data_IF_032766266857
#
_entry.id   IF_032766266857
#
_cell.length_a   1.000
_cell.length_b   1.000
_cell.length_c   1.000
_cell.angle_alpha   90.00
_cell.angle_beta   90.00
_cell.angle_gamma   90.00
#
_symmetry.space_group_name_H-M   'P 1'
#
loop_
_entity.id
_entity.type
_entity.pdbx_description
1 polymer ?
#
# COMPACT_ATOMS: atom_id res chain seq x y z
N UNK A 1 -28.64 82.18 19.23
CA UNK A 1 -28.96 83.54 19.39
C UNK A 1 -28.61 85.01 19.12
N UNK A 2 -28.34 85.78 18.27
CA UNK A 2 -27.62 86.64 18.14
C UNK A 2 -28.43 88.05 18.78
N UNK A 3 -27.25 89.03 19.51
CA UNK A 3 -27.53 90.03 19.68
C UNK A 3 -26.61 90.71 18.79
N UNK A 4 -26.90 92.04 18.62
CA UNK A 4 -26.28 93.10 17.76
C UNK A 4 -25.35 92.61 16.66
N UNK A 5 -25.87 91.94 15.87
CA UNK A 5 -25.62 90.86 14.67
C UNK A 5 -24.14 89.70 15.64
N UNK A 6 -24.14 89.74 15.90
CA UNK A 6 -23.50 88.95 17.05
C UNK A 6 -23.60 87.89 17.81
N UNK A 7 -23.13 86.75 17.18
CA UNK A 7 -23.77 85.42 17.95
C UNK A 7 -23.49 85.09 19.74
N UNK A 8 -24.12 85.25 20.67
CA UNK A 8 -23.74 85.14 21.83
C UNK A 8 -24.38 83.71 22.72
N UNK A 9 -25.00 83.10 22.27
CA UNK A 9 -25.64 82.25 23.18
C UNK A 9 -25.97 81.23 21.65
N UNK A 10 -25.86 79.33 22.28
CA UNK A 10 -26.11 78.35 21.23
C UNK A 10 -26.68 77.49 22.55
N UNK A 11 -27.77 76.75 21.68
CA UNK A 11 -28.79 76.07 22.72
C UNK A 11 -28.73 74.65 21.67
N UNK A 12 -28.86 73.62 22.14
CA UNK A 12 -28.87 72.62 22.18
C UNK A 12 -29.67 71.41 22.87
N UNK A 13 -30.33 70.81 22.06
CA UNK A 13 -31.07 69.67 22.82
C UNK A 13 -31.46 68.55 22.16
N UNK A 14 -32.23 67.79 22.41
CA UNK A 14 -32.61 66.31 21.49
C UNK A 14 -33.92 66.50 21.26
N UNK A 15 -34.52 67.45 21.05
CA UNK A 15 -35.59 68.12 20.58
C UNK A 15 -36.14 69.39 20.25
N UNK A 16 -36.58 69.93 19.17
CA UNK A 16 -36.89 71.13 18.85
C UNK A 16 -37.74 71.79 19.89
N UNK A 17 -38.68 71.27 20.78
CA UNK A 17 -39.43 71.67 21.49
C UNK A 17 -38.34 72.10 23.06
N UNK A 18 -37.44 71.03 23.33
CA UNK A 18 -36.03 71.00 24.13
C UNK A 18 -35.23 72.07 24.13
N UNK A 19 -34.80 72.34 23.07
CA UNK A 19 -33.64 73.33 22.11
C UNK A 19 -34.97 74.94 22.54
N UNK A 20 -36.00 74.77 22.38
CA UNK A 20 -37.12 76.09 22.67
C UNK A 20 -36.97 76.44 24.06
N UNK A 21 -36.96 75.28 24.48
CA UNK A 21 -37.44 75.23 26.16
C UNK A 21 -36.49 76.70 26.87
N UNK A 22 -35.07 76.05 26.60
CA UNK A 22 -33.75 76.56 26.96
C UNK A 22 -33.47 77.64 26.68
N UNK A 23 -33.78 78.23 25.48
CA UNK A 23 -34.19 79.92 25.25
C UNK A 23 -35.04 80.51 26.05
N UNK A 24 -36.23 80.18 26.89
CA UNK A 24 -36.70 80.77 28.05
C UNK A 24 -37.47 82.14 27.81
N UNK A 25 -37.76 82.39 26.38
CA UNK A 25 -39.15 83.33 25.68
C UNK A 25 -39.66 82.75 24.97
N UNK A 26 -41.24 83.53 24.48
CA UNK A 26 -42.09 82.95 24.13
C UNK A 26 -42.63 81.33 24.41
N UNK A 27 -42.80 81.09 25.77
CA UNK A 27 -42.89 79.48 26.34
C UNK A 27 -44.35 79.29 26.33
N UNK A 28 -45.13 79.81 25.33
CA UNK A 28 -46.67 79.78 24.85
C UNK A 28 -46.45 79.08 23.67
N UNK A 29 -45.75 78.65 22.89
CA UNK A 29 -45.15 78.10 21.39
C UNK A 29 -44.81 77.19 21.73
N UNK A 30 -45.01 76.31 20.81
CA UNK A 30 -43.60 74.71 20.60
C UNK A 30 -42.89 75.14 19.47
N UNK A 31 -41.88 74.52 20.29
CA UNK A 31 -40.62 74.27 19.46
C UNK A 31 -40.53 74.01 18.06
N UNK A 32 -41.40 72.92 18.30
CA UNK A 32 -41.66 72.29 16.49
C UNK A 32 -42.77 73.11 15.70
N UNK A 33 -43.39 73.85 16.16
CA UNK A 33 -44.21 75.01 15.54
C UNK A 33 -43.72 75.87 15.13
N UNK A 34 -42.51 76.69 15.86
CA UNK A 34 -41.73 77.53 15.73
C UNK A 34 -40.54 77.15 14.81
N UNK A 35 -40.31 76.59 14.85
CA UNK A 35 -39.40 75.92 14.06
C UNK A 35 -39.77 75.16 12.61
N UNK A 36 -40.80 75.36 12.60
CA UNK A 36 -41.89 74.81 11.23
C UNK A 36 -41.73 73.31 11.14
N UNK A 37 -41.23 72.45 11.93
CA UNK A 37 -41.53 70.99 11.43
C UNK A 37 -42.77 70.58 11.56
N UNK A 38 -43.88 71.28 12.29
CA UNK A 38 -45.37 70.48 12.58
C UNK A 38 -46.06 71.12 11.50
N UNK A 39 -45.26 71.87 10.11
CA UNK A 39 -45.78 72.17 8.99
C UNK A 39 -46.28 71.58 8.12
N UNK A 40 -47.35 71.27 7.37
CA UNK A 40 -48.04 70.12 6.61
C UNK A 40 -46.76 70.02 5.51
N UNK A 41 -46.82 70.36 4.48
CA UNK A 41 -45.43 70.79 3.70
C UNK A 41 -44.59 70.20 4.16
N UNK A 42 -43.88 70.54 5.41
CA UNK A 42 -42.37 70.00 6.19
C UNK A 42 -42.41 68.03 6.61
N UNK A 43 -43.86 68.16 7.10
CA UNK A 43 -43.68 66.70 7.71
C UNK A 43 -43.58 66.02 6.44
N UNK A 44 -44.57 66.14 5.33
CA UNK A 44 -44.70 65.28 4.07
C UNK A 44 -43.18 65.26 3.49
N UNK A 45 -42.17 66.31 3.70
CA UNK A 45 -40.97 66.29 2.90
C UNK A 45 -40.45 65.64 3.98
N UNK A 46 -40.34 65.29 5.69
CA UNK A 46 -39.81 64.41 6.28
C UNK A 46 -40.03 63.29 6.11
N UNK A 47 -41.53 62.85 5.85
CA UNK A 47 -42.10 61.39 5.29
C UNK A 47 -41.20 60.77 4.27
N UNK A 48 -41.02 61.85 3.23
CA UNK A 48 -40.22 61.39 1.78
C UNK A 48 -38.67 61.09 2.23
N UNK A 49 -38.21 61.89 2.89
CA UNK A 49 -36.92 61.85 2.88
C UNK A 49 -36.35 60.63 4.10
N UNK A 50 -37.42 60.12 5.02
CA UNK A 50 -37.42 58.81 5.97
C UNK A 50 -37.34 57.55 5.22
N UNK A 51 -36.08 57.07 5.23
CA UNK A 51 -35.90 55.61 4.75
C UNK A 51 -37.12 54.80 5.69
N UNK A 52 -38.11 53.78 4.81
CA UNK A 52 -38.86 53.20 5.51
C UNK A 52 -37.97 52.21 6.16
N UNK A 53 -38.70 51.57 7.00
CA UNK A 53 -38.17 50.62 7.62
C UNK A 53 -38.81 49.60 7.92
N UNK A 54 -38.91 47.94 8.45
CA UNK A 54 -40.02 47.36 8.72
C UNK A 54 -39.67 45.92 9.25
N UNK A 55 -39.28 46.20 10.74
CA UNK A 55 -38.97 44.78 11.45
C UNK A 55 -39.97 43.97 11.16
N UNK A 56 -39.06 42.35 11.27
CA UNK A 56 -39.67 41.39 10.75
C UNK A 56 -41.01 40.90 11.79
N UNK A 57 -41.20 41.06 12.75
CA UNK A 57 -42.50 41.30 13.09
C UNK A 57 -43.67 42.31 12.53
N UNK A 58 -43.16 43.12 11.95
CA UNK A 58 -44.27 44.12 10.87
C UNK A 58 -44.64 42.98 9.81
N UNK A 59 -43.34 42.73 9.31
CA UNK A 59 -43.54 41.85 7.92
C UNK A 59 -45.55 41.51 7.16
N UNK A 60 -45.83 41.50 8.64
CA UNK A 60 -47.73 40.94 7.94
C UNK A 60 -48.31 42.25 6.85
N UNK A 61 -47.80 43.72 7.60
CA UNK A 61 -48.60 45.02 7.27
C UNK A 61 -47.91 44.98 5.61
N UNK A 62 -48.39 44.54 5.04
CA UNK A 62 -48.25 45.02 3.46
C UNK A 62 -47.95 46.39 2.92
N UNK A 63 -48.33 47.23 3.23
CA UNK A 63 -48.49 48.56 3.29
C UNK A 63 -47.07 48.82 4.00
N UNK A 64 -46.20 48.63 4.54
CA UNK A 64 -45.13 48.95 5.56
C UNK A 64 -43.96 48.19 4.28
N UNK A 65 -44.34 46.74 3.52
CA UNK A 65 -43.35 46.01 3.18
C UNK A 65 -43.65 46.55 1.62
N UNK A 66 -44.46 47.12 0.98
CA UNK A 66 -44.71 47.75 -0.18
C UNK A 66 -44.08 48.66 -0.23
N UNK A 67 -43.93 50.28 0.85
CA UNK A 67 -43.26 51.41 0.87
C UNK A 67 -41.85 50.57 0.90
N UNK A 68 -41.01 49.81 1.22
CA UNK A 68 -39.86 49.59 1.52
C UNK A 68 -39.13 49.00 -0.18
N UNK A 69 -40.54 48.32 -0.74
CA UNK A 69 -40.22 47.89 -2.25
C UNK A 69 -40.06 48.66 -2.92
N UNK A 70 -41.26 49.98 -2.81
CA UNK A 70 -41.06 51.01 -3.91
C UNK A 70 -39.97 51.72 -3.78
N UNK A 71 -39.17 51.92 -2.48
CA UNK A 71 -37.82 52.58 -2.49
C UNK A 71 -36.94 51.84 -2.57
N UNK A 72 -36.83 50.57 -2.46
CA UNK A 72 -35.55 49.96 -2.61
C UNK A 72 -35.68 48.93 -3.98
N UNK A 73 -36.32 48.50 -4.48
CA UNK A 73 -36.76 47.12 -5.58
C UNK A 73 -36.87 47.61 -6.58
N UNK A 74 -38.09 48.62 -6.81
CA UNK A 74 -38.80 48.60 -7.81
C UNK A 74 -38.18 48.96 -8.72
N UNK A 75 -37.06 50.19 -9.59
CA UNK A 75 -36.44 50.62 -9.77
C UNK A 75 -35.01 49.19 -10.32
N UNK A 76 -35.28 48.32 -9.81
CA UNK A 76 -33.84 47.09 -10.32
C UNK A 76 -34.47 45.71 -10.04
N UNK A 77 -35.44 45.77 -10.29
CA UNK A 77 -35.74 44.09 -10.18
C UNK A 77 -37.29 44.39 -11.30
N UNK A 78 -37.72 42.84 -11.72
CA UNK A 78 -38.22 42.97 -13.11
C UNK A 78 -39.88 43.69 -12.32
N UNK A 79 -40.91 43.70 -12.71
CA UNK A 79 -42.01 44.72 -12.76
C UNK A 79 -42.79 42.92 -12.06
N UNK A 80 -42.81 42.43 -13.09
CA UNK A 80 -43.63 40.59 -12.58
C UNK A 80 -43.15 39.85 -11.69
N UNK A 81 -42.54 40.73 -10.62
CA UNK A 81 -41.55 39.73 -9.30
C UNK A 81 -42.19 39.83 -8.69
N UNK A 82 -42.80 38.91 -7.95
CA UNK A 82 -43.37 37.99 -6.78
C UNK A 82 -42.76 38.14 -5.53
N UNK A 83 -42.38 40.00 -5.16
CA UNK A 83 -40.88 39.84 -4.04
C UNK A 83 -41.44 39.55 -2.80
N UNK A 84 -42.93 39.92 -2.65
CA UNK A 84 -43.80 39.69 -1.39
C UNK A 84 -43.85 38.00 -1.12
N UNK A 85 -44.00 37.42 -2.09
CA UNK A 85 -44.04 35.93 -1.74
C UNK A 85 -42.95 35.58 -0.56
N UNK A 86 -41.74 36.06 -1.13
CA UNK A 86 -40.88 35.58 -0.56
C UNK A 86 -40.44 36.11 1.00
N UNK A 87 -41.19 36.68 1.71
CA UNK A 87 -41.12 37.70 2.69
C UNK A 87 -42.05 36.76 3.74
N UNK A 88 -43.54 36.65 2.76
CA UNK A 88 -44.45 35.76 4.04
C UNK A 88 -44.10 34.53 3.86
N UNK A 89 -43.71 33.97 2.94
CA UNK A 89 -42.74 32.51 2.82
C UNK A 89 -41.95 32.51 4.15
N UNK A 90 -41.02 33.09 4.47
CA UNK A 90 -39.89 33.24 5.15
C UNK A 90 -40.60 33.69 6.85
N UNK A 91 -41.43 34.43 6.86
CA UNK A 91 -42.32 34.81 8.22
C UNK A 91 -42.70 33.78 8.55
N UNK A 92 -43.56 32.79 7.70
CA UNK A 92 -44.75 31.84 8.48
C UNK A 92 -43.46 30.53 8.45
N UNK A 93 -42.49 30.20 8.23
CA UNK A 93 -41.20 29.50 8.44
C UNK A 93 -40.84 29.49 10.03
N UNK A 94 -40.06 28.32 10.48
CA UNK A 94 -39.73 28.32 12.35
C UNK A 94 -38.46 28.62 11.68
N UNK A 95 -37.78 28.67 10.46
CA UNK A 95 -36.51 28.76 10.24
C UNK A 95 -36.21 30.67 10.29
N UNK A 96 -35.16 30.89 11.08
CA UNK A 96 -34.62 32.43 10.92
C UNK A 96 -34.11 32.35 9.70
N UNK A 97 -33.23 31.78 10.01
CA UNK A 97 -31.61 31.55 8.77
C UNK A 97 -32.36 31.44 7.19
N UNK A 98 -31.97 31.57 6.29
CA UNK A 98 -32.12 31.38 5.05
C UNK A 98 -30.93 32.10 3.95
N UNK A 99 -30.38 31.21 2.85
CA UNK A 99 -29.73 30.94 2.10
C UNK A 99 -30.13 31.90 1.06
N UNK A 100 -29.99 33.29 0.63
CA UNK A 100 -30.85 33.89 -0.04
C UNK A 100 -30.54 33.95 -1.41
N UNK A 101 -29.64 33.85 -2.03
CA UNK A 101 -28.99 33.22 -3.33
C UNK A 101 -30.16 32.03 -4.19
N UNK A 102 -30.34 30.69 -3.57
CA UNK A 102 -31.52 30.19 -4.22
C UNK A 102 -32.66 30.70 -4.23
N UNK A 103 -32.73 31.31 -2.59
CA UNK A 103 -34.13 31.29 -2.30
C UNK A 103 -34.69 32.99 -3.25
N UNK A 104 -33.84 33.70 -3.14
CA UNK A 104 -34.41 34.85 -4.61
C UNK A 104 -34.30 33.97 -5.74
N UNK A 105 -33.58 33.13 -6.56
CA UNK A 105 -33.46 32.44 -7.80
C UNK A 105 -35.08 31.69 -7.76
N UNK A 106 -35.88 31.01 -6.79
CA UNK A 106 -37.19 30.96 -7.04
C UNK A 106 -38.27 31.93 -7.50
N UNK A 107 -37.66 32.36 -7.23
CA UNK A 107 -38.96 34.28 -7.60
C UNK A 107 -38.58 34.60 -9.20
N UNK A 108 -37.39 33.98 -10.01
CA UNK A 108 -37.32 34.80 -11.29
C UNK A 108 -37.79 33.43 -12.29
N UNK A 109 -37.62 33.97 -13.23
CA UNK A 109 -37.88 32.93 -14.31
C UNK A 109 -36.52 32.00 -14.85
N UNK A 110 -37.01 30.48 -15.32
CA UNK A 110 -35.75 29.61 -15.38
C UNK A 110 -34.39 30.27 -16.16
N UNK A 111 -33.15 30.17 -15.28
CA UNK A 111 -31.99 30.34 -15.88
C UNK A 111 -31.98 31.76 -16.12
N UNK A 112 -32.73 32.76 -15.21
CA UNK A 112 -32.29 34.39 -15.17
C UNK A 112 -31.08 34.23 -13.99
N UNK A 113 -30.49 35.39 -14.76
CA UNK A 113 -29.38 35.57 -14.12
C UNK A 113 -29.44 36.99 -13.47
N UNK A 114 -29.11 36.67 -11.95
CA UNK A 114 -29.83 38.07 -11.34
C UNK A 114 -28.10 38.91 -11.25
N UNK A 115 -28.24 40.41 -11.90
CA UNK A 115 -27.24 41.28 -11.71
C UNK A 115 -26.68 41.66 -10.41
N UNK A 116 -25.96 42.05 -10.18
CA UNK A 116 -25.35 42.72 -9.14
C UNK A 116 -25.92 43.70 -8.65
N UNK A 117 -26.22 45.03 -8.91
CA UNK A 117 -26.77 45.49 -8.83
C UNK A 117 -28.45 45.35 -8.19
N UNK A 118 -29.21 44.63 -9.14
CA UNK A 118 -30.30 44.07 -7.94
C UNK A 118 -29.80 43.15 -7.09
N UNK A 119 -28.76 42.19 -6.81
CA UNK A 119 -28.65 41.53 -5.28
C UNK A 119 -28.16 42.75 -4.51
N UNK A 120 -27.74 44.20 -4.94
CA UNK A 120 -27.82 45.35 -3.80
C UNK A 120 -28.79 45.70 -3.31
N UNK A 121 -29.47 45.60 -4.36
CA UNK A 121 -31.35 46.43 -3.96
C UNK A 121 -32.00 45.70 -2.97
N UNK A 122 -31.69 43.88 -2.97
CA UNK A 122 -32.22 42.95 -2.12
C UNK A 122 -31.30 43.41 -0.80
N UNK A 123 -29.61 43.31 -1.07
CA UNK A 123 -29.59 43.48 0.66
C UNK A 123 -29.34 44.70 1.22
N UNK A 124 -30.02 45.28 0.21
CA UNK A 124 -30.40 46.81 1.32
C UNK A 124 -31.76 47.02 1.63
N UNK A 125 -32.45 46.49 0.80
CA UNK A 125 -34.44 46.10 1.48
C UNK A 125 -34.03 45.10 2.87
N UNK A 126 -33.50 44.20 2.56
CA UNK A 126 -33.53 43.21 3.65
C UNK A 126 -32.48 43.53 4.78
N UNK A 127 -31.41 44.57 4.30
CA UNK A 127 -31.36 45.19 6.31
C UNK A 127 -32.48 46.16 6.85
N UNK A 128 -32.88 46.89 5.76
CA UNK A 128 -34.44 47.94 6.47
C UNK A 128 -35.59 46.78 6.28
N UNK A 129 -35.56 45.55 6.32
CA UNK A 129 -36.27 45.10 6.78
C UNK A 129 -36.00 44.32 7.53
N UNK A 130 -35.19 44.76 8.37
CA UNK A 130 -34.23 44.19 9.68
C UNK A 130 -33.86 42.92 9.81
N UNK A 131 -33.25 42.35 8.68
CA UNK A 131 -32.60 41.26 8.37
C UNK A 131 -31.21 41.58 8.53
N UNK A 132 -30.73 40.55 8.90
CA UNK A 132 -28.91 40.77 9.18
C UNK A 132 -27.80 39.44 8.42
N UNK A 133 -26.85 40.13 7.72
CA UNK A 133 -26.18 39.11 7.35
C UNK A 133 -25.32 38.44 8.22
N UNK A 134 -24.96 36.80 7.89
CA UNK A 134 -24.85 36.15 8.89
C UNK A 134 -23.61 35.51 8.28
N UNK A 135 -22.90 35.15 6.88
CA UNK A 135 -22.26 34.56 6.13
C UNK A 135 -20.82 34.52 6.87
N UNK A 136 -20.62 33.35 7.27
CA UNK A 136 -19.23 33.45 7.64
C UNK A 136 -17.86 33.25 6.89
N UNK A 137 -17.80 33.61 5.43
CA UNK A 137 -17.07 33.97 4.62
C UNK A 137 -17.37 35.03 3.70
N UNK A 138 -15.85 35.15 2.93
CA UNK A 138 -16.13 36.79 2.31
C UNK A 138 -16.57 35.95 0.75
N UNK A 139 -17.49 36.79 0.08
CA UNK A 139 -17.68 36.55 -1.25
C UNK A 139 -16.65 36.54 -2.43
N UNK A 140 -15.53 36.35 -1.68
CA UNK A 140 -13.90 35.52 -3.10
C UNK A 140 -14.12 33.99 -2.52
N UNK A 141 -14.53 34.05 -1.33
CA UNK A 141 -14.68 32.31 -1.62
C UNK A 141 -16.04 31.74 -2.17
N UNK A 142 -17.40 32.46 -1.57
CA UNK A 142 -18.47 31.73 -2.60
C UNK A 142 -19.36 32.86 -2.54
N UNK A 143 -20.65 32.70 -3.56
CA UNK A 143 -21.54 33.94 -4.12
C UNK A 143 -22.57 33.66 -3.07
N UNK A 144 -22.77 32.43 -2.46
CA UNK A 144 -24.08 32.05 -2.03
C UNK A 144 -23.95 32.90 0.26
N UNK A 145 -25.19 33.49 0.94
CA UNK A 145 -25.61 34.40 1.48
C UNK A 145 -26.43 34.10 2.32
N UNK A 146 -25.65 33.96 3.38
CA UNK A 146 -26.90 33.74 4.66
C UNK A 146 -27.14 34.92 5.44
N UNK A 147 -28.60 35.24 5.49
CA UNK A 147 -29.10 36.24 6.51
C UNK A 147 -30.13 35.60 7.35
N UNK A 148 -30.31 36.48 8.45
CA UNK A 148 -31.05 36.14 9.83
C UNK A 148 -32.22 37.10 9.93
N UNK A 149 -33.40 36.53 10.18
CA UNK A 149 -34.81 37.32 10.39
C UNK A 149 -34.64 38.05 11.88
N UNK A 150 -33.64 37.31 12.59
CA UNK A 150 -33.79 36.93 14.51
C UNK A 150 -33.31 38.64 14.16
N UNK A 151 -34.07 38.83 15.71
CA UNK A 151 -33.56 40.12 16.60
C UNK A 151 -32.40 40.39 16.99
N UNK A 152 -31.86 39.17 17.46
CA UNK A 152 -30.28 39.19 17.90
C UNK A 152 -29.81 37.69 16.89
N UNK A 153 -28.80 38.58 16.24
CA UNK A 153 -28.00 37.22 14.63
C UNK A 153 -26.77 36.93 15.75
N UNK A 154 -26.54 36.86 16.73
CA UNK A 154 -25.43 36.45 18.07
C UNK A 154 -25.07 35.15 17.58
N UNK A 155 -26.32 34.61 18.17
CA UNK A 155 -26.88 32.73 17.98
C UNK A 155 -26.17 32.36 16.64
N UNK A 156 -26.97 32.97 15.67
CA UNK A 156 -27.04 32.26 14.04
C UNK A 156 -25.65 32.34 13.69
N UNK A 157 -25.07 33.60 14.39
CA UNK A 157 -23.69 33.55 13.55
C UNK A 157 -22.96 32.63 14.16
N UNK A 158 -22.71 32.24 15.03
CA UNK A 158 -22.10 31.53 15.87
C UNK A 158 -22.10 29.52 15.47
N UNK A 159 -23.05 29.28 15.17
CA UNK A 159 -23.82 28.53 15.03
C UNK A 159 -23.61 28.01 13.05
N UNK A 160 -23.41 29.13 12.13
CA UNK A 160 -22.92 28.97 11.05
C UNK A 160 -21.35 29.61 10.87
N UNK A 161 -21.04 30.29 11.77
CA UNK A 161 -19.28 29.81 11.75
C UNK A 161 -18.75 28.71 12.45
N UNK A 162 -19.59 28.01 13.24
CA UNK A 162 -18.82 26.39 14.03
C UNK A 162 -19.22 25.41 13.15
N UNK A 163 -20.25 25.36 12.24
CA UNK A 163 -20.64 24.68 11.14
C UNK A 163 -19.50 24.68 9.98
N UNK A 164 -19.23 26.34 9.79
CA UNK A 164 -18.19 26.42 8.61
C UNK A 164 -16.79 25.68 8.62
N UNK A 165 -16.29 26.19 9.90
CA UNK A 165 -14.97 25.74 10.94
C UNK A 165 -15.05 24.67 10.68
N UNK A 166 -15.83 23.50 11.28
CA UNK A 166 -16.09 22.39 11.50
C UNK A 166 -16.22 21.26 9.86
N UNK A 167 -16.24 22.37 8.89
CA UNK A 167 -16.63 21.42 7.27
C UNK A 167 -18.02 21.01 7.21
N UNK A 168 -18.99 21.80 8.31
CA UNK A 168 -20.35 20.99 8.17
C UNK A 168 -20.70 21.48 7.29
N UNK A 169 -20.82 23.15 7.37
CA UNK A 169 -21.37 24.33 5.81
C UNK A 169 -19.97 24.35 4.75
N UNK A 170 -20.78 24.07 3.33
CA UNK A 170 -19.57 24.08 2.45
C UNK A 170 -19.96 25.48 2.21
N UNK A 171 -19.42 26.24 1.38
CA UNK A 171 -19.68 27.32 0.52
C UNK A 171 -20.49 27.01 -0.87
N UNK A 172 -20.26 26.01 -1.16
CA UNK A 172 -20.83 25.73 -2.56
C UNK A 172 -21.62 24.25 -2.36
N UNK A 173 -22.71 24.92 -2.18
CA UNK A 173 -24.05 23.91 -1.97
C UNK A 173 -24.11 23.09 -3.63
N UNK A 174 -23.99 22.01 -3.68
CA UNK A 174 -23.78 21.26 -4.85
C UNK A 174 -22.21 21.09 -5.73
N UNK A 175 -21.16 21.46 -5.19
CA UNK A 175 -19.69 21.07 -5.61
C UNK A 175 -19.63 19.78 -4.90
N UNK A 176 -20.24 19.28 -4.17
CA UNK A 176 -20.37 17.50 -3.76
C UNK A 176 -21.41 17.49 -5.18
N UNK A 177 -20.38 17.63 -6.25
CA UNK A 177 -20.60 15.96 -7.26
C UNK A 177 -20.07 15.06 -6.38
N UNK A 178 -21.18 14.12 -6.74
CA UNK A 178 -20.27 12.41 -5.69
C UNK A 178 -18.39 12.10 -6.41
N UNK A 179 -17.94 13.16 -6.62
CA UNK A 179 -16.67 12.99 -7.29
C UNK A 179 -15.79 12.19 -5.56
N UNK A 180 -16.13 11.94 -4.62
CA UNK A 180 -15.53 10.80 -3.99
C UNK A 180 -16.13 9.71 -4.61
N UNK A 181 -17.36 9.43 -4.62
CA UNK A 181 -18.40 8.13 -5.31
C UNK A 181 -17.61 7.79 -6.64
N UNK A 182 -17.55 9.00 -7.45
CA UNK A 182 -16.81 9.08 -8.70
C UNK A 182 -15.51 8.21 -8.52
N UNK A 183 -14.80 9.50 -8.08
CA UNK A 183 -13.12 8.53 -7.49
C UNK A 183 -13.17 7.02 -6.85
N UNK A 184 -14.24 6.21 -6.34
CA UNK A 184 -14.09 4.93 -5.55
C UNK A 184 -15.08 4.01 -6.57
N UNK A 185 -15.61 4.85 -7.69
CA UNK A 185 -16.14 3.92 -8.72
C UNK A 185 -15.00 3.62 -9.90
N UNK A 186 -14.54 5.00 -10.17
CA UNK A 186 -13.57 5.12 -11.17
C UNK A 186 -12.34 3.93 -10.89
N UNK A 187 -12.21 4.16 -9.52
CA UNK A 187 -10.97 3.72 -9.17
C UNK A 187 -11.02 1.71 -9.50
N UNK A 188 -12.41 1.75 -8.62
CA UNK A 188 -12.86 0.34 -8.64
C UNK A 188 -12.64 -0.28 -10.05
N UNK A 189 -12.96 0.58 -11.04
CA UNK A 189 -13.35 -0.02 -12.45
C UNK A 189 -11.96 -0.17 -13.20
N UNK A 190 -10.75 0.55 -12.64
CA UNK A 190 -9.48 0.58 -12.95
C UNK A 190 -8.82 -1.05 -12.29
N UNK A 191 -9.29 -1.02 -11.08
CA UNK A 191 -9.24 -2.35 -10.50
C UNK A 191 -9.40 -3.66 -11.24
N UNK A 192 -10.77 -3.26 -11.28
CA UNK A 192 -11.21 -4.90 -12.55
C UNK A 192 -10.68 -4.43 -13.68
N UNK A 193 -11.06 -3.90 -14.39
CA UNK A 193 -10.39 -3.42 -15.88
C UNK A 193 -8.78 -4.16 -16.18
N UNK A 194 -8.18 -4.21 -15.21
CA UNK A 194 -6.59 -4.02 -15.12
C UNK A 194 -6.12 -5.83 -15.10
N UNK A 195 -5.93 -5.84 -17.11
CA UNK A 195 -5.33 -7.33 -17.24
C UNK A 195 -4.01 -7.61 -16.43
N UNK A 196 -3.39 -7.16 -15.98
CA UNK A 196 -1.95 -7.80 -15.50
C UNK A 196 -2.31 -9.18 -14.19
N UNK A 197 -3.49 -9.53 -14.38
CA UNK A 197 -3.34 -10.21 -12.73
C UNK A 197 -3.45 -9.47 -11.61
N UNK A 198 -3.08 -10.83 -10.54
CA UNK A 198 -3.31 -10.23 -9.16
C UNK A 198 -2.38 -9.08 -8.83
N UNK A 199 -1.08 -8.91 -9.05
CA UNK A 199 0.35 -8.46 -9.09
C UNK A 199 0.00 -6.79 -9.54
N UNK A 200 -0.89 -6.63 -10.90
CA UNK A 200 -1.32 -5.43 -11.18
C UNK A 200 -2.40 -4.53 -9.91
N UNK A 201 -3.38 -5.84 -10.24
CA UNK A 201 -4.33 -4.98 -9.30
C UNK A 201 -3.83 -4.69 -8.14
N UNK A 202 -2.71 -5.20 -7.02
CA UNK A 202 -1.80 -5.23 -5.83
C UNK A 202 -1.24 -3.90 -5.89
N UNK A 203 -0.88 -3.42 -7.12
CA UNK A 203 0.23 -2.47 -7.76
C UNK A 203 -1.14 -0.99 -7.90
N UNK A 204 -1.59 -1.01 -8.35
CA UNK A 204 -2.61 -0.50 -8.24
C UNK A 204 -3.40 0.30 -7.20
N UNK A 205 -3.99 -1.07 -5.99
CA UNK A 205 -4.11 -0.49 -4.73
C UNK A 205 -3.66 -0.34 -4.09
N UNK A 206 -1.63 -0.47 -4.06
CA UNK A 206 -1.11 0.31 -2.91
C UNK A 206 -0.56 1.41 -2.57
N UNK A 207 -1.32 2.14 -3.88
CA UNK A 207 -1.17 3.66 -4.24
C UNK A 207 -2.02 4.44 -3.37
N UNK A 208 -3.09 4.20 -2.79
CA UNK A 208 -4.22 4.20 -1.50
C UNK A 208 -4.50 3.39 -0.38
N UNK A 209 -3.42 2.25 -0.45
CA UNK A 209 -4.03 1.17 0.44
C UNK A 209 -3.31 1.91 1.85
N UNK A 210 -2.15 2.73 2.22
CA UNK A 210 -1.68 3.10 3.38
C UNK A 210 -2.66 4.41 3.61
N UNK A 211 -3.50 4.94 3.11
CA UNK A 211 -4.08 6.32 3.81
C UNK A 211 -5.40 6.17 3.43
N UNK A 212 -5.94 4.72 3.37
CA UNK A 212 -7.04 4.39 4.22
C UNK A 212 -7.53 3.11 5.04
N UNK A 213 -8.27 3.61 6.07
CA UNK A 213 -8.54 2.13 6.72
C UNK A 213 -9.05 1.10 6.33
N UNK A 214 -8.91 -0.36 6.68
CA UNK A 214 -9.11 -1.62 6.17
C UNK A 214 -10.84 -1.24 6.14
N UNK A 215 -11.52 -0.97 6.76
CA UNK A 215 -12.94 -1.07 6.50
C UNK A 215 -13.69 0.23 5.66
N UNK A 216 -13.27 1.31 4.89
CA UNK A 216 -13.25 2.18 4.17
C UNK A 216 -13.32 1.29 2.93
N UNK A 217 -11.65 0.72 2.35
CA UNK A 217 -11.21 0.24 1.54
C UNK A 217 -12.10 -0.92 0.84
N UNK A 218 -12.62 -2.08 2.00
CA UNK A 218 -13.20 -3.20 2.05
C UNK A 218 -14.97 -2.52 1.48
N UNK A 219 -15.55 -1.42 2.41
CA UNK A 219 -16.72 -1.25 1.97
C UNK A 219 -16.65 -0.53 0.50
N UNK A 220 -15.61 0.39 0.20
CA UNK A 220 -15.66 1.29 -1.51
C UNK A 220 -15.31 0.27 -2.43
N UNK A 221 -14.57 -0.23 -2.37
CA UNK A 221 -14.08 -1.07 -3.32
C UNK A 221 -14.28 -2.71 -3.35
N UNK A 222 -15.08 -3.25 -2.19
CA UNK A 222 -15.67 -4.57 -2.28
C UNK A 222 -14.34 -5.53 -2.21
N UNK A 223 -13.41 -5.17 -1.52
CA UNK A 223 -12.28 -6.08 -1.79
C UNK A 223 -11.86 -6.75 -0.56
N UNK A 224 -11.44 -8.35 -0.30
CA UNK A 224 -11.36 -8.81 0.59
C UNK A 224 -10.08 -8.46 1.51
N UNK A 225 -9.80 -8.32 3.09
CA UNK A 225 -8.75 -7.78 3.90
C UNK A 225 -7.49 -8.27 3.71
N UNK A 226 -7.20 -9.52 2.87
CA UNK A 226 -6.33 -10.31 2.50
C UNK A 226 -5.25 -9.37 1.19
N UNK A 227 -6.36 -8.96 0.12
CA UNK A 227 -5.92 -8.09 -0.85
C UNK A 227 -5.44 -6.99 -0.32
N UNK A 228 -5.97 -6.51 0.51
CA UNK A 228 -5.17 -4.84 1.29
C UNK A 228 -4.20 -4.84 1.72
N UNK A 229 -3.62 -6.20 2.58
CA UNK A 229 -3.09 -6.30 2.93
C UNK A 229 -1.32 -7.11 2.57
N UNK A 230 -1.96 -7.33 1.37
CA UNK A 230 -0.69 -7.92 0.15
C UNK A 230 -0.54 -6.37 -0.75
N UNK A 231 -1.82 -5.31 -0.57
CA UNK A 231 -1.01 -3.84 -1.11
C UNK A 231 -0.46 -3.39 -0.56
N UNK A 232 -0.58 -3.25 1.20
CA UNK A 232 0.23 -2.37 1.79
C UNK A 232 1.36 -2.98 1.65
N UNK A 233 2.03 -4.46 1.99
CA UNK A 233 3.05 -4.85 2.00
C UNK A 233 4.01 -4.30 0.54
N UNK A 234 3.30 -4.93 -0.55
CA UNK A 234 3.70 -4.22 -1.51
C UNK A 234 4.04 -3.08 -1.65
N UNK A 235 3.06 -1.43 -1.75
CA UNK A 235 4.00 -0.42 -1.20
C UNK A 235 4.93 -0.39 -0.40
N UNK A 236 5.61 -0.87 0.92
CA UNK A 236 6.59 -0.81 1.56
C UNK A 236 7.69 -1.20 0.61
N UNK A 237 7.84 -2.34 0.18
CA UNK A 237 8.79 -3.22 -0.37
C UNK A 237 9.65 -2.44 -1.74
N UNK A 238 8.15 -1.83 -1.93
CA UNK A 238 8.51 -1.40 -4.17
C UNK A 238 8.23 -0.37 -4.08
N UNK A 239 7.70 0.57 -3.59
CA UNK A 239 6.93 2.16 -3.74
C UNK A 239 5.26 2.16 -3.82
N UNK A 240 4.75 3.29 -3.64
CA UNK A 240 3.43 3.64 -3.86
C UNK A 240 3.05 3.43 -5.75
N UNK A 241 2.85 2.11 -5.83
CA UNK A 241 2.43 2.24 -7.26
C UNK A 241 3.50 2.06 -8.41
N UNK A 242 4.74 1.67 -7.84
CA UNK A 242 5.80 1.26 -8.07
C UNK A 242 5.93 0.21 -9.03
N UNK A 243 6.69 -0.18 -9.83
CA UNK A 243 7.50 -1.25 -10.58
C UNK A 243 8.06 -1.77 -9.55
N UNK A 244 7.98 -3.72 -9.34
CA UNK A 244 8.80 -4.56 -8.35
C UNK A 244 10.15 -3.95 -8.72
N UNK A 245 11.08 -3.55 -7.71
CA UNK A 245 12.52 -3.74 -8.39
C UNK A 245 13.08 -5.00 -8.64
N UNK A 246 13.38 -4.90 -9.36
CA UNK A 246 14.46 -6.01 -9.88
C UNK A 246 15.94 -5.98 -9.41
N UNK A 247 16.21 -7.04 -8.57
CA UNK A 247 17.13 -6.58 -7.78
C UNK A 247 18.28 -7.70 -8.74
N UNK A 248 19.55 -7.45 -8.78
CA UNK A 248 20.08 -7.71 -9.83
C UNK A 248 20.92 -9.16 -9.31
N UNK A 249 20.88 -9.75 -10.42
CA UNK A 249 21.40 -11.04 -10.19
C UNK A 249 22.84 -11.13 -9.84
N UNK A 250 23.20 -11.29 -8.19
CA UNK A 250 24.69 -11.49 -8.27
C UNK A 250 24.95 -12.93 -8.98
N UNK A 251 25.80 -13.19 -9.36
CA UNK A 251 26.58 -14.83 -9.50
C UNK A 251 27.89 -14.27 -8.78
N UNK A 252 27.62 -14.87 -7.57
CA UNK A 252 28.53 -15.24 -6.82
C UNK A 252 29.07 -16.85 -6.93
N UNK A 253 30.52 -16.69 -7.02
CA UNK A 253 31.18 -17.92 -7.70
C UNK A 253 31.21 -18.22 -5.85
N UNK A 254 30.67 -19.93 -5.32
CA UNK A 254 30.56 -19.96 -4.43
C UNK A 254 31.74 -20.59 -3.60
N UNK A 255 32.69 -20.77 -5.20
CA UNK A 255 33.89 -21.57 -4.58
C UNK A 255 35.15 -20.39 -4.83
N UNK A 256 36.69 -20.88 -3.88
CA UNK A 256 37.55 -19.88 -5.05
C UNK A 256 38.61 -21.16 -5.51
N UNK A 257 39.66 -20.59 -6.53
CA UNK A 257 40.46 -21.47 -7.13
C UNK A 257 41.14 -22.30 -6.31
N UNK A 258 41.81 -22.16 -5.29
CA UNK A 258 42.34 -22.87 -4.49
C UNK A 258 41.16 -23.77 -3.97
N UNK A 259 40.19 -23.47 -3.52
CA UNK A 259 39.58 -24.41 -3.22
C UNK A 259 38.77 -25.94 -4.07
N UNK A 260 38.78 -24.93 -5.27
CA UNK A 260 38.33 -26.15 -6.24
C UNK A 260 40.48 -27.15 -6.69
N UNK A 261 41.12 -26.48 -6.19
CA UNK A 261 42.36 -27.19 -6.82
C UNK A 261 42.06 -28.33 -5.52
N UNK A 262 42.15 -27.81 -4.22
CA UNK A 262 42.49 -28.70 -2.86
C UNK A 262 41.14 -30.23 -3.18
N UNK A 263 40.26 -29.71 -3.78
CA UNK A 263 39.37 -30.61 -3.56
C UNK A 263 39.46 -31.68 -5.06
N UNK A 264 39.74 -30.98 -6.15
CA UNK A 264 40.48 -31.52 -7.39
C UNK A 264 41.66 -32.84 -7.08
N UNK A 265 42.75 -32.14 -6.25
CA UNK A 265 44.15 -33.11 -5.31
C UNK A 265 43.80 -34.05 -4.37
N UNK A 266 42.40 -34.19 -3.85
CA UNK A 266 41.77 -34.62 -3.14
C UNK A 266 41.33 -36.04 -3.70
N UNK A 267 40.35 -35.46 -4.89
CA UNK A 267 39.41 -36.45 -5.93
C UNK A 267 40.72 -37.22 -6.57
N UNK A 268 41.82 -36.86 -6.99
CA UNK A 268 42.85 -37.52 -7.21
C UNK A 268 43.72 -39.03 -6.74
N UNK A 269 43.58 -39.02 -5.34
CA UNK A 269 44.72 -39.20 -4.95
C UNK A 269 43.83 -40.97 -4.87
N UNK A 270 44.76 -41.41 -4.94
CA UNK A 270 45.13 -43.26 -5.09
C UNK A 270 44.39 -43.69 -3.44
N UNK A 271 44.74 -43.05 -2.73
CA UNK A 271 44.50 -43.57 -1.05
C UNK A 271 43.12 -43.22 -0.81
N UNK A 272 41.95 -42.19 -1.64
CA UNK A 272 40.64 -42.04 -1.24
C UNK A 272 39.82 -42.35 -2.65
N UNK A 273 40.63 -43.05 -3.85
CA UNK A 273 39.31 -42.77 -4.90
C UNK A 273 40.39 -43.93 -5.81
N UNK A 274 39.66 -44.29 -6.68
CA UNK A 274 40.15 -45.32 -7.58
C UNK A 274 39.34 -45.13 -9.39
N UNK A 275 40.17 -44.35 -10.11
CA UNK A 275 39.97 -43.71 -11.43
C UNK A 275 39.74 -45.72 -12.06
N UNK A 276 38.79 -45.24 -12.61
CA UNK A 276 38.50 -46.56 -13.60
C UNK A 276 39.35 -46.11 -15.23
N UNK A 277 39.77 -47.29 -15.60
CA UNK A 277 40.41 -47.22 -16.73
C UNK A 277 39.46 -47.24 -18.35
N UNK A 278 38.31 -47.91 -17.71
CA UNK A 278 37.41 -48.43 -18.84
C UNK A 278 35.89 -47.30 -19.49
N UNK A 279 35.39 -47.19 -17.87
CA UNK A 279 34.16 -46.42 -17.38
C UNK A 279 35.01 -44.61 -17.49
N UNK A 280 34.05 -44.12 -18.86
CA UNK A 280 33.70 -42.37 -18.53
C UNK A 280 32.28 -41.73 -18.31
N UNK A 281 32.50 -41.26 -17.85
CA UNK A 281 31.17 -40.09 -17.48
C UNK A 281 30.81 -39.66 -18.73
N UNK A 282 29.92 -40.12 -19.28
CA UNK A 282 29.30 -39.40 -20.82
C UNK A 282 29.14 -38.19 -21.18
N UNK A 283 28.60 -37.06 -20.09
CA UNK A 283 28.91 -35.80 -19.67
C UNK A 283 30.12 -34.59 -19.89
N UNK A 284 31.13 -35.59 -19.44
CA UNK A 284 32.21 -34.70 -18.99
C UNK A 284 33.51 -35.60 -19.86
N UNK A 285 33.42 -36.74 -20.12
CA UNK A 285 34.51 -37.34 -20.75
C UNK A 285 35.61 -37.85 -19.68
N UNK A 286 35.14 -37.25 -18.42
CA UNK A 286 36.29 -38.04 -17.72
C UNK A 286 36.16 -39.37 -17.29
N UNK A 287 37.05 -40.05 -16.54
CA UNK A 287 37.29 -41.30 -16.05
C UNK A 287 35.95 -41.44 -15.14
N UNK A 288 35.16 -42.22 -14.69
CA UNK A 288 34.82 -42.58 -13.66
C UNK A 288 35.43 -42.94 -12.55
N UNK A 289 34.59 -41.74 -11.22
CA UNK A 289 35.78 -42.01 -10.05
C UNK A 289 35.23 -42.75 -9.10
N UNK A 290 36.08 -43.83 -8.16
CA UNK A 290 35.48 -44.93 -7.03
C UNK A 290 35.68 -44.52 -5.93
N UNK A 291 34.64 -44.25 -5.15
CA UNK A 291 35.33 -43.74 -3.52
C UNK A 291 35.03 -44.63 -2.84
N UNK A 292 36.62 -44.94 -2.37
CA UNK A 292 37.35 -45.81 -1.43
C UNK A 292 36.10 -46.23 0.06
N UNK A 293 35.75 -45.45 0.24
CA UNK A 293 35.08 -44.82 1.63
C UNK A 293 33.63 -44.47 1.63
N UNK A 294 32.97 -44.62 2.53
CA UNK A 294 31.70 -43.67 2.90
C UNK A 294 32.06 -42.22 2.77
N UNK A 295 31.41 -41.21 1.89
CA UNK A 295 31.31 -40.01 1.51
C UNK A 295 31.50 -38.93 3.00
N UNK A 296 31.11 -39.79 4.45
CA UNK A 296 30.94 -39.39 5.58
C UNK A 296 32.75 -39.44 6.10
N UNK A 297 33.66 -40.67 6.10
CA UNK A 297 34.77 -40.94 6.17
C UNK A 297 35.30 -39.93 5.26
N UNK A 298 35.18 -40.00 4.01
CA UNK A 298 35.94 -39.41 3.17
C UNK A 298 36.37 -37.46 3.62
N UNK A 299 34.95 -37.73 3.98
CA UNK A 299 34.81 -36.15 4.32
C UNK A 299 35.92 -35.31 5.79
N UNK A 300 35.52 -36.18 6.76
CA UNK A 300 36.83 -36.06 7.65
C UNK A 300 38.12 -35.87 7.10
N UNK A 301 38.22 -36.95 6.28
CA UNK A 301 40.06 -37.24 5.88
C UNK A 301 40.02 -35.38 4.70
N UNK A 302 39.09 -35.23 4.18
CA UNK A 302 39.38 -33.60 3.39
C UNK A 302 39.30 -32.79 4.63
N UNK A 303 38.76 -33.00 5.60
CA UNK A 303 38.68 -31.39 6.94
C UNK A 303 40.08 -31.77 7.01
N UNK A 304 40.84 -32.83 7.81
CA UNK A 304 42.04 -32.71 8.43
C UNK A 304 43.15 -32.45 7.42
N UNK A 305 43.03 -32.71 6.20
CA UNK A 305 43.89 -32.07 5.20
C UNK A 305 43.45 -30.77 4.38
N UNK A 306 42.85 -30.07 4.80
CA UNK A 306 42.26 -29.17 3.69
C UNK A 306 41.14 -28.56 5.22
N UNK A 307 41.62 -28.01 6.76
CA UNK A 307 40.82 -27.34 7.78
C UNK A 307 39.86 -25.78 6.89
N UNK A 308 40.62 -25.22 5.93
CA UNK A 308 40.29 -23.91 5.44
C UNK A 308 39.41 -24.58 4.06
N UNK A 309 39.72 -25.55 3.60
CA UNK A 309 38.68 -25.74 2.21
C UNK A 309 37.29 -25.89 2.16
N UNK A 310 36.49 -26.60 1.12
CA UNK A 310 35.36 -26.11 0.84
C UNK A 310 34.57 -26.76 2.12
N UNK A 311 33.66 -26.09 2.56
CA UNK A 311 32.11 -26.62 3.28
C UNK A 311 31.70 -27.85 2.75
N UNK A 312 31.20 -28.92 4.38
CA UNK A 312 30.67 -29.87 3.94
C UNK A 312 29.65 -30.11 2.96
N UNK A 313 28.48 -29.14 2.82
CA UNK A 313 27.54 -29.08 1.90
C UNK A 313 28.04 -29.45 0.41
N UNK A 314 29.45 -28.14 0.36
CA UNK A 314 29.96 -28.06 -0.82
C UNK A 314 30.70 -29.26 -1.49
N UNK A 315 31.44 -30.10 -0.68
CA UNK A 315 31.41 -31.51 -0.25
C UNK A 315 30.50 -32.51 -0.94
N UNK A 316 30.05 -32.11 -0.39
CA UNK A 316 29.02 -33.30 -1.18
C UNK A 316 28.36 -33.06 -2.59
N UNK A 317 27.91 -32.14 -2.31
CA UNK A 317 27.33 -31.31 -3.93
C UNK A 317 28.37 -31.50 -4.86
N UNK A 318 29.65 -31.51 -4.67
CA UNK A 318 30.66 -32.01 -6.04
C UNK A 318 30.72 -33.56 -6.04
N UNK A 319 30.50 -34.14 -5.45
CA UNK A 319 30.34 -35.84 -5.22
C UNK A 319 28.64 -36.22 -5.55
N UNK A 320 27.53 -35.72 -6.02
CA UNK A 320 26.53 -35.86 -6.49
C UNK A 320 26.42 -36.28 -7.37
N UNK A 321 27.54 -36.23 -8.78
CA UNK A 321 27.32 -35.84 -9.86
C UNK A 321 27.69 -37.32 -10.49
N UNK A 322 27.32 -37.81 -11.93
CA UNK A 322 27.65 -39.34 -11.94
C UNK A 322 29.00 -39.69 -12.33
N UNK A 323 30.24 -38.71 -11.89
CA UNK A 323 31.34 -38.98 -12.09
C UNK A 323 31.85 -39.79 -10.46
N UNK A 324 31.26 -39.60 -9.25
CA UNK A 324 31.98 -40.22 -8.52
C UNK A 324 31.08 -41.16 -7.47
N UNK A 325 30.77 -42.44 -7.92
CA UNK A 325 29.82 -43.64 -7.73
C UNK A 325 30.78 -44.28 -6.51
N UNK A 326 30.27 -44.28 -5.13
CA UNK A 326 30.16 -45.22 -4.64
C UNK A 326 30.72 -47.02 -4.88
N UNK A 327 31.55 -47.52 -4.43
CA UNK A 327 32.49 -48.89 -4.69
C UNK A 327 31.31 -49.76 -4.27
N UNK A 328 30.45 -49.53 -4.95
CA UNK A 328 28.82 -50.74 -4.97
C UNK A 328 29.24 -52.12 -5.45
N UNK A 329 30.37 -51.83 -6.60
CA UNK A 329 31.06 -52.73 -7.60
C UNK A 329 32.78 -52.91 -7.45
N UNK A 330 32.93 -53.97 -7.62
CA UNK A 330 34.60 -54.43 -7.95
C UNK A 330 35.07 -53.53 -8.87
N UNK A 331 34.80 -51.99 -9.29
CA UNK A 331 34.52 -51.77 -9.99
C UNK A 331 36.58 -50.08 -10.01
N UNK A 332 36.84 -50.56 -11.25
CA UNK A 332 38.32 -50.25 -10.88
C UNK A 332 39.16 -51.53 -11.38
N UNK A 333 38.97 -52.69 -11.61
CA UNK A 333 39.53 -53.61 -12.09
C UNK A 333 39.73 -53.93 -13.98
N UNK A 334 40.69 -54.25 -14.27
CA UNK A 334 41.23 -54.16 -15.88
C UNK A 334 39.84 -55.03 -16.57
N UNK A 335 39.89 -55.04 -17.70
CA UNK A 335 38.47 -56.02 -18.50
C UNK A 335 38.39 -57.20 -18.37
N UNK A 336 39.95 -58.10 -18.13
CA UNK A 336 40.24 -59.29 -17.69
C UNK A 336 39.88 -59.91 -16.47
N UNK A 337 40.16 -58.33 -14.80
CA UNK A 337 39.73 -58.76 -13.63
C UNK A 337 38.32 -58.67 -13.86
N UNK A 338 37.76 -57.84 -14.41
CA UNK A 338 36.33 -58.32 -14.66
C UNK A 338 35.28 -59.19 -14.95
N UNK A 339 35.92 -59.48 -15.75
CA UNK A 339 35.36 -61.34 -16.16
C UNK A 339 35.44 -62.26 -15.00
N UNK A 340 37.23 -62.34 -14.73
CA UNK A 340 37.25 -63.23 -14.17
C UNK A 340 36.57 -62.86 -12.34
N UNK A 341 36.02 -61.72 -11.74
CA UNK A 341 36.19 -61.57 -11.00
C UNK A 341 34.83 -60.70 -10.05
N UNK A 342 34.16 -60.84 -11.48
CA UNK A 342 32.59 -60.77 -11.53
C UNK A 342 31.79 -61.90 -12.14
N UNK A 343 31.79 -62.34 -13.35
CA UNK A 343 31.09 -62.70 -14.24
C UNK A 343 30.95 -64.11 -13.04
N UNK A 344 32.22 -64.44 -12.81
CA UNK A 344 32.28 -65.91 -11.83
C UNK A 344 31.66 -66.01 -10.85
N UNK A 345 31.47 -65.11 -10.20
CA UNK A 345 30.80 -65.01 -8.72
C UNK A 345 29.22 -64.89 -8.93
N UNK A 346 28.94 -64.02 -9.84
CA UNK A 346 26.98 -64.48 -10.75
C UNK A 346 27.10 -65.99 -10.97
N UNK A 347 27.79 -66.18 -11.94
CA UNK A 347 27.50 -67.65 -12.44
C UNK A 347 27.44 -68.93 -11.35
N UNK A 348 28.15 -68.69 -10.46
CA UNK A 348 28.87 -69.25 -8.95
C UNK A 348 27.55 -69.22 -8.39
N UNK A 349 26.85 -68.02 -8.18
CA UNK A 349 25.28 -68.19 -7.50
C UNK A 349 24.09 -68.39 -8.63
N UNK A 350 24.54 -68.71 -9.56
CA UNK A 350 23.49 -68.63 -10.55
C UNK A 350 23.39 -70.52 -10.52
N UNK A 351 24.90 -71.17 -9.86
CA UNK A 351 25.19 -72.51 -10.36
C UNK A 351 24.34 -73.02 -8.73
N UNK A 352 25.14 -72.63 -7.48
CA UNK A 352 24.18 -72.81 -6.24
C UNK A 352 22.67 -73.06 -6.20
N UNK A 353 22.03 -71.96 -6.56
CA UNK A 353 20.53 -72.12 -6.89
C UNK A 353 19.86 -72.94 -8.04
N UNK A 354 21.03 -73.40 -9.07
CA UNK A 354 20.75 -74.61 -10.05
C UNK A 354 20.45 -75.74 -9.30
N UNK A 355 21.62 -75.99 -8.24
CA UNK A 355 22.06 -77.36 -8.49
C UNK A 355 21.94 -77.88 -6.56
N UNK A 356 21.56 -76.93 -6.10
CA UNK A 356 21.09 -77.22 -4.64
C UNK A 356 20.00 -76.83 -4.43
N UNK A 357 19.07 -77.55 -4.10
CA UNK A 357 17.64 -78.00 -3.69
C UNK A 357 16.93 -77.46 -2.42
N UNK A 358 18.27 -77.19 -1.24
CA UNK A 358 17.97 -76.73 0.24
C UNK A 358 18.13 -75.40 0.25
N UNK A 359 17.02 -75.01 0.52
CA UNK A 359 17.08 -73.42 0.52
C UNK A 359 17.69 -72.76 1.58
N UNK A 360 17.78 -73.21 3.01
CA UNK A 360 19.07 -72.98 4.42
C UNK A 360 20.44 -73.02 3.74
N UNK A 361 21.00 -74.10 3.11
CA UNK A 361 22.29 -74.54 2.46
C UNK A 361 21.99 -73.51 0.94
N UNK A 362 21.13 -73.21 0.40
CA UNK A 362 21.41 -71.99 -0.81
C UNK A 362 21.86 -70.55 -0.07
N UNK A 363 20.52 -70.15 0.99
CA UNK A 363 21.15 -68.88 1.58
C UNK A 363 22.55 -69.06 2.26
N UNK A 364 23.25 -69.95 3.27
CA UNK A 364 24.59 -70.14 3.22
C UNK A 364 25.53 -69.85 2.38
N UNK A 365 25.52 -70.99 1.35
CA UNK A 365 26.44 -70.60 0.50
C UNK A 365 26.40 -69.55 -0.19
N UNK A 366 25.32 -68.79 -0.59
CA UNK A 366 24.97 -67.14 -0.95
C UNK A 366 25.54 -66.22 -0.32
N UNK A 367 25.36 -66.34 1.04
CA UNK A 367 26.01 -65.58 2.14
C UNK A 367 27.41 -65.62 2.17
N UNK A 368 28.21 -66.48 2.01
CA UNK A 368 29.52 -67.16 1.63
C UNK A 368 30.08 -66.76 0.73
N UNK A 369 29.24 -66.87 -0.32
CA UNK A 369 30.31 -66.67 -1.88
C UNK A 369 29.96 -64.63 -1.65
N UNK A 370 28.82 -63.70 -1.09
CA UNK A 370 28.59 -62.57 -1.11
C UNK A 370 30.14 -61.75 0.18
N UNK A 371 30.34 -63.03 1.01
CA UNK A 371 31.08 -62.49 2.49
C UNK A 371 33.13 -62.80 1.17
N UNK A 372 32.95 -63.66 0.49
CA UNK A 372 34.50 -63.76 -0.09
C UNK A 372 34.19 -62.86 -1.33
N UNK A 373 33.14 -62.20 -2.04
CA UNK A 373 33.49 -61.52 -2.45
C UNK A 373 33.49 -60.10 -2.25
N UNK A 374 33.02 -59.78 -0.49
CA UNK A 374 33.37 -58.23 0.09
C UNK A 374 34.76 -58.43 0.69
N UNK A 375 35.52 -59.74 0.87
CA UNK A 375 36.73 -59.68 1.77
C UNK A 375 37.19 -59.25 0.27
N UNK A 376 37.65 -60.16 -1.04
CA UNK A 376 38.69 -60.05 -1.86
C UNK A 376 38.24 -58.35 -2.56
N UNK A 377 37.08 -57.54 -1.95
CA UNK A 377 36.42 -56.14 -2.57
C UNK A 377 37.45 -55.45 -1.75
N UNK A 378 37.71 -55.87 -0.30
CA UNK A 378 37.79 -54.55 0.38
C UNK A 378 39.40 -54.83 1.22
N UNK A 379 39.15 -56.16 1.58
CA UNK A 379 40.23 -56.65 2.56
C UNK A 379 41.48 -57.43 2.03
N UNK A 380 41.25 -57.80 1.00
CA UNK A 380 42.23 -59.03 0.24
C UNK A 380 43.71 -57.82 0.15
N UNK A 381 43.26 -57.01 -0.29
CA UNK A 381 44.60 -55.70 -1.14
C UNK A 381 45.16 -55.55 0.35
N UNK A 382 45.04 -55.23 1.21
CA UNK A 382 46.05 -54.83 2.60
C UNK A 382 46.42 -56.30 3.43
N UNK A 383 46.72 -57.45 2.58
CA UNK A 383 46.81 -58.54 3.06
C UNK A 383 48.61 -58.90 1.87
N UNK A 384 48.40 -58.14 1.00
CA UNK A 384 49.08 -58.52 -0.08
C UNK A 384 50.53 -57.51 0.10
N UNK A 385 51.69 -58.14 0.47
CA UNK A 385 52.57 -57.06 0.50
C UNK A 385 53.65 -57.16 -0.14
N UNK A 386 53.79 -55.97 -0.85
CA UNK A 386 54.87 -55.64 -1.98
C UNK A 386 55.48 -54.61 -1.62
N UNK A 387 57.15 -54.99 -2.03
CA UNK A 387 58.08 -53.88 -1.93
C UNK A 387 58.08 -52.50 -3.01
N UNK A 388 58.25 -51.33 -2.25
CA UNK A 388 57.97 -50.23 -3.27
C UNK A 388 59.10 -50.63 -4.68
N UNK A 389 59.19 -51.92 -5.26
CA UNK A 389 60.01 -52.71 -6.04
C UNK A 389 59.27 -53.08 -7.07
N UNK A 390 58.46 -53.93 -6.39
CA UNK A 390 57.27 -55.00 -6.74
C UNK A 390 57.42 -56.26 -6.78
N UNK A 391 58.52 -57.07 -5.66
CA UNK A 391 58.55 -57.55 -5.40
C UNK A 391 57.81 -58.39 -4.18
N UNK A 392 57.58 -59.32 -4.35
CA UNK A 392 56.62 -60.19 -3.31
C UNK A 392 57.47 -61.10 -2.51
N UNK A 393 56.94 -61.53 -1.22
CA UNK A 393 57.50 -62.00 -0.09
C UNK A 393 56.65 -63.40 -0.09
N UNK A 394 57.33 -64.72 0.51
CA UNK A 394 56.25 -65.66 1.03
C UNK A 394 55.56 -65.66 1.82
N UNK A 395 53.72 -65.74 2.36
CA UNK A 395 52.88 -65.41 3.09
C UNK A 395 52.53 -66.72 3.65
N UNK A 396 52.89 -66.99 4.81
CA UNK A 396 52.15 -68.26 5.09
C UNK A 396 50.97 -69.13 4.35
N UNK A 397 49.79 -67.57 4.57
CA UNK A 397 48.54 -67.90 3.95
C UNK A 397 48.35 -68.34 2.66
N UNK A 398 48.09 -69.23 2.14
CA UNK A 398 48.09 -69.90 0.87
C UNK A 398 47.41 -68.90 -0.11
N UNK A 399 46.36 -68.60 0.26
CA UNK A 399 45.16 -67.40 0.06
C UNK A 399 45.87 -66.18 -0.64
N UNK A 400 46.89 -65.61 0.57
CA UNK A 400 47.98 -64.44 0.28
C UNK A 400 49.25 -64.34 -0.40
N UNK A 401 49.58 -65.47 -0.48
CA UNK A 401 51.12 -65.58 -1.28
C UNK A 401 51.51 -65.59 -2.38
N UNK A 402 51.64 -64.62 -2.63
CA UNK A 402 51.60 -63.60 -4.55
C UNK A 402 52.51 -64.87 -5.04
N UNK A 403 53.42 -64.81 -4.88
CA UNK A 403 54.33 -66.20 -5.07
C UNK A 403 53.90 -67.59 -5.57
N UNK A 404 53.14 -67.92 -4.67
CA UNK A 404 52.42 -69.81 -4.64
C UNK A 404 51.68 -69.18 -5.80
N UNK A 405 50.64 -68.05 -6.19
CA UNK A 405 50.00 -67.95 -7.74
C UNK A 405 50.56 -67.75 -8.26
N UNK A 406 51.95 -67.06 -8.78
CA UNK A 406 52.88 -67.23 -9.35
C UNK A 406 53.51 -68.91 -10.27
N UNK A 407 53.40 -69.72 -9.78
CA UNK A 407 53.99 -70.82 -9.38
C UNK A 407 55.26 -70.95 -8.65
N UNK A 408 56.30 -69.90 -8.46
CA UNK A 408 57.03 -69.46 -7.90
C UNK A 408 57.96 -69.93 -6.63
N UNK A 409 56.79 -70.11 -5.56
CA UNK A 409 57.09 -70.57 -4.05
C UNK A 409 56.78 -72.19 -3.77
N UNK A 410 58.28 -72.60 -3.19
CA UNK A 410 58.22 -74.16 -2.89
C UNK A 410 57.88 -74.04 -1.50
N UNK A 411 57.91 -73.01 -0.58
CA UNK A 411 57.69 -73.03 0.79
C UNK A 411 56.15 -73.57 1.29
N UNK A 412 56.25 -73.93 2.32
CA UNK A 412 54.94 -74.53 2.95
C UNK A 412 54.19 -73.70 3.31
N UNK A 413 52.68 -73.96 3.15
CA UNK A 413 51.33 -72.66 3.64
C UNK A 413 50.86 -73.51 4.15
N UNK A 414 50.64 -72.74 5.50
CA UNK A 414 49.30 -72.88 6.48
C UNK A 414 47.82 -72.84 5.68
N UNK A 415 46.70 -74.15 6.04
CA UNK A 415 45.52 -74.32 5.59
C UNK A 415 44.70 -73.41 6.22
#
# INVERSE_FOLDING_TARGET
MYQDFELRYTYTGNSPNDVWQKVGVLQEHRGVDLFGISHPQIQTFIQTQLIPRCPPDEWHFINKMQALWSYHLRKFTLASIKWNEFFIEWYNETKTVVEITTSLKKLYPPNYIIKEREMRAWRTMLNHAGCTNITPYTRDVSPYEFWTRSGDPSCDREILHFLYTSGFLHPFPGQYRNDGDIFWNCFHQALEANKKGYDGKRRILSIIAEKFSYNILMEKLKIAQGTIFEAKKYARINGLGCVVIEKPIRKVKRITSEQKQQFDSFSQDKAHVIMSSYKTDAKTGQPVVYLKNTKNLLWEKFKENFPNGIKRTTFYTQLMGRQYIYREDLGGLCSTCSTYGYETFEEIINLIKEKINDVELQDIFSQRCHFLKCYLKKEYEEHLVVTGYGITSHDPCINHCLLYAFGECNTPHTH
#
